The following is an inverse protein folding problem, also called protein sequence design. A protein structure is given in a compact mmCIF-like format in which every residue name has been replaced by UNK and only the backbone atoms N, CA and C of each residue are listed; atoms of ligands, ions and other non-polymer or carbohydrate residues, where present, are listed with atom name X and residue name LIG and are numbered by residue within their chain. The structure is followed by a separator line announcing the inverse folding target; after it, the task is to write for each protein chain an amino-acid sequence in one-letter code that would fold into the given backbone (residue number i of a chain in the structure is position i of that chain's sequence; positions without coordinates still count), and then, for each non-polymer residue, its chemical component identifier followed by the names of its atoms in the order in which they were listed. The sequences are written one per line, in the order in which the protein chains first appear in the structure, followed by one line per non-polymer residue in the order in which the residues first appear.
data_IF_723279847332
#
_entry.id   IF_723279847332
#
_cell.length_a   1.000
_cell.length_b   1.000
_cell.length_c   1.000
_cell.angle_alpha   90.00
_cell.angle_beta   90.00
_cell.angle_gamma   90.00
#
_symmetry.space_group_name_H-M   'P 1'
#
loop_
_entity.id
_entity.type
_entity.pdbx_description
1 polymer ?
#
# COMPACT_ATOMS: atom_id res chain seq x y z
N UNK A 1 -61.35 -41.35 -27.39
CA UNK A 1 -60.87 -40.19 -27.32
C UNK A 1 -60.25 -40.00 -25.83
N UNK A 2 -58.97 -40.32 -25.27
CA UNK A 2 -58.57 -39.77 -24.04
C UNK A 2 -57.54 -38.44 -24.13
N UNK A 3 -57.35 -37.42 -23.23
CA UNK A 3 -57.13 -36.26 -23.51
C UNK A 3 -56.26 -36.44 -22.90
N UNK A 4 -54.76 -36.55 -22.69
CA UNK A 4 -53.49 -36.38 -21.44
C UNK A 4 -53.53 -35.08 -21.47
N UNK A 5 -53.67 -34.82 -20.21
CA UNK A 5 -53.36 -33.29 -19.55
C UNK A 5 -51.94 -33.17 -19.25
N UNK A 6 -51.04 -32.38 -20.03
CA UNK A 6 -49.63 -32.32 -19.23
C UNK A 6 -49.48 -31.72 -18.33
N UNK A 7 -48.96 -31.64 -17.23
CA UNK A 7 -48.77 -30.62 -16.46
C UNK A 7 -47.15 -30.29 -16.07
N UNK A 8 -46.54 -29.04 -16.80
CA UNK A 8 -45.51 -28.61 -16.89
C UNK A 8 -45.53 -27.97 -15.50
N UNK A 9 -44.16 -28.72 -14.68
CA UNK A 9 -44.21 -28.65 -13.33
C UNK A 9 -42.83 -27.23 -13.37
N UNK A 10 -42.89 -25.98 -12.96
CA UNK A 10 -42.15 -25.11 -13.78
C UNK A 10 -41.24 -24.96 -12.16
N UNK A 11 -40.17 -25.27 -12.21
CA UNK A 11 -39.35 -25.55 -11.01
C UNK A 11 -38.68 -24.07 -11.33
N UNK A 12 -38.97 -22.80 -10.37
CA UNK A 12 -38.18 -21.64 -10.22
C UNK A 12 -37.03 -22.56 -9.49
N UNK A 13 -35.58 -22.33 -9.87
CA UNK A 13 -34.83 -22.46 -9.38
C UNK A 13 -34.75 -20.64 -8.67
N UNK A 14 -35.15 -20.56 -7.64
CA UNK A 14 -34.57 -19.31 -6.53
C UNK A 14 -33.03 -19.79 -6.81
N UNK A 15 -32.22 -18.93 -7.56
CA UNK A 15 -30.67 -18.97 -7.44
C UNK A 15 -30.48 -17.72 -6.04
N UNK A 16 -29.70 -18.20 -5.41
CA UNK A 16 -29.26 -17.95 -3.95
C UNK A 16 -28.43 -17.10 -4.61
N UNK A 17 -28.43 -15.74 -4.44
CA UNK A 17 -27.35 -14.94 -4.82
C UNK A 17 -26.29 -15.21 -3.78
N UNK A 18 -25.33 -15.75 -4.07
CA UNK A 18 -24.31 -15.60 -3.08
C UNK A 18 -23.92 -14.52 -2.61
N UNK A 19 -23.94 -13.74 -1.40
CA UNK A 19 -23.59 -12.70 -1.26
C UNK A 19 -22.16 -12.98 -1.03
N UNK A 20 -21.49 -12.58 -1.99
CA UNK A 20 -20.08 -12.60 -1.97
C UNK A 20 -19.11 -11.90 -0.69
N UNK A 21 -18.90 -12.32 -0.06
CA UNK A 21 -18.22 -11.53 1.60
C UNK A 21 -17.38 -10.77 0.68
N UNK A 22 -17.33 -9.37 1.62
CA UNK A 22 -16.97 -8.33 1.28
C UNK A 22 -15.57 -8.26 1.70
N UNK A 23 -14.43 -8.35 1.02
CA UNK A 23 -13.34 -9.06 1.57
C UNK A 23 -12.44 -7.47 2.58
N UNK A 24 -13.07 -6.07 2.49
CA UNK A 24 -13.00 -5.54 3.39
C UNK A 24 -13.28 -5.67 4.95
N UNK A 25 -14.14 -6.13 5.01
CA UNK A 25 -15.28 -7.12 6.20
C UNK A 25 -14.49 -7.92 6.77
N UNK A 26 -14.18 -9.15 5.98
CA UNK A 26 -13.58 -10.20 5.98
C UNK A 26 -11.99 -9.98 6.69
N UNK A 27 -11.77 -8.90 6.39
CA UNK A 27 -10.00 -8.47 6.97
C UNK A 27 -10.28 -7.66 8.08
N UNK A 28 -11.12 -6.98 8.29
CA UNK A 28 -11.55 -6.44 9.80
C UNK A 28 -11.86 -7.46 10.55
N UNK A 29 -12.89 -8.36 10.49
CA UNK A 29 -13.18 -9.48 11.52
C UNK A 29 -11.45 -10.74 11.50
N UNK A 30 -11.00 -10.50 10.44
CA UNK A 30 -9.68 -11.56 11.01
C UNK A 30 -8.63 -10.89 11.49
N UNK A 31 -8.23 -9.64 11.62
CA UNK A 31 -7.64 -8.67 12.02
C UNK A 31 -8.02 -8.45 13.43
N UNK A 32 -9.37 -8.43 13.86
CA UNK A 32 -9.89 -8.38 15.44
C UNK A 32 -9.88 -9.66 15.74
N UNK A 33 -9.60 -11.20 15.30
CA UNK A 33 -9.84 -12.21 16.08
C UNK A 33 -8.25 -12.52 16.15
N UNK A 34 -7.15 -11.87 15.38
CA UNK A 34 -6.03 -11.66 15.56
C UNK A 34 -5.50 -11.39 17.05
N UNK A 35 -5.99 -9.83 16.77
CA UNK A 35 -5.57 -9.07 17.99
C UNK A 35 -6.19 -9.70 19.34
N UNK A 36 -7.02 -10.37 19.24
CA UNK A 36 -8.07 -10.73 20.41
C UNK A 36 -6.97 -11.96 20.88
N UNK A 37 -6.53 -12.41 20.08
CA UNK A 37 -5.67 -13.84 20.84
C UNK A 37 -4.32 -13.34 21.24
N UNK A 38 -4.11 -12.18 20.90
CA UNK A 38 -2.71 -11.90 21.49
C UNK A 38 -2.42 -11.51 23.34
N UNK A 39 -1.57 -11.99 24.10
CA UNK A 39 -1.19 -11.20 25.00
C UNK A 39 -0.04 -9.57 25.02
N UNK A 40 -0.31 -9.19 25.76
CA UNK A 40 0.24 -7.83 25.61
C UNK A 40 1.64 -7.48 25.45
N UNK A 41 2.47 -8.40 25.55
CA UNK A 41 3.92 -8.30 24.50
C UNK A 41 3.58 -8.78 23.36
N UNK A 42 2.58 -9.36 22.72
CA UNK A 42 2.42 -10.21 21.50
C UNK A 42 1.76 -8.31 20.28
N UNK A 43 0.88 -8.19 21.68
CA UNK A 43 -0.09 -7.01 20.68
C UNK A 43 1.25 -5.34 20.77
N UNK A 44 1.85 -5.19 21.47
CA UNK A 44 3.16 -4.22 21.85
C UNK A 44 4.24 -4.68 20.59
N UNK A 45 4.04 -5.88 20.06
CA UNK A 45 5.29 -5.90 18.81
C UNK A 45 4.36 -6.24 17.45
N UNK A 46 3.12 -6.24 17.44
CA UNK A 46 2.40 -6.07 15.92
C UNK A 46 1.42 -4.99 15.94
N UNK A 47 0.86 -4.06 17.36
CA UNK A 47 0.16 -2.80 17.19
C UNK A 47 0.94 -1.65 16.92
N UNK A 48 0.34 -0.73 15.79
CA UNK A 48 0.86 0.34 15.63
C UNK A 48 0.30 1.13 15.57
N UNK A 49 0.41 2.77 16.35
CA UNK A 49 -0.81 3.90 15.23
C UNK A 49 -0.84 3.67 13.81
N UNK A 50 -1.89 4.82 13.82
CA UNK A 50 -1.98 4.62 12.20
C UNK A 50 -0.94 5.34 11.21
N UNK A 51 -0.45 6.25 12.13
CA UNK A 51 0.53 7.70 11.87
C UNK A 51 1.65 6.82 11.70
N UNK A 52 2.00 5.92 12.41
CA UNK A 52 3.11 4.95 12.25
C UNK A 52 4.35 5.20 11.88
N UNK A 53 5.31 5.60 11.33
CA UNK A 53 6.39 5.46 9.94
C UNK A 53 6.66 4.54 9.55
N UNK A 54 6.33 3.03 10.57
CA UNK A 54 6.62 2.00 10.32
C UNK A 54 6.05 1.37 9.86
N UNK A 55 4.55 1.93 9.30
CA UNK A 55 3.60 1.61 7.82
C UNK A 55 4.41 1.30 6.86
N UNK A 56 5.23 2.44 6.61
CA UNK A 56 6.16 2.63 4.88
C UNK A 56 7.58 1.97 4.76
N UNK A 57 7.92 1.51 5.88
CA UNK A 57 8.86 0.70 6.41
C UNK A 57 8.72 -0.60 5.78
N UNK A 58 8.83 -0.87 4.94
CA UNK A 58 8.39 -2.28 4.25
C UNK A 58 10.25 -2.62 3.75
N UNK A 59 10.27 -4.32 3.83
CA UNK A 59 11.18 -4.74 3.04
C UNK A 59 11.45 -6.37 2.83
N UNK A 60 12.14 -6.97 1.83
CA UNK A 60 11.88 -7.95 1.38
C UNK A 60 13.37 -8.77 1.39
N UNK A 61 14.06 -8.32 2.25
CA UNK A 61 15.36 -8.81 2.61
C UNK A 61 15.68 -10.22 3.87
N UNK A 62 16.07 -11.15 3.80
CA UNK A 62 16.26 -11.58 5.29
C UNK A 62 16.97 -10.48 6.15
N UNK A 63 15.81 -10.73 7.76
CA UNK A 63 16.23 -9.39 8.44
C UNK A 63 17.68 -9.18 8.77
N UNK A 64 18.74 -9.88 9.20
CA UNK A 64 20.04 -9.24 9.04
C UNK A 64 20.44 -8.09 8.11
N UNK A 65 20.45 -8.12 7.14
CA UNK A 65 20.49 -7.01 5.99
C UNK A 65 19.68 -6.06 6.18
N UNK A 66 18.60 -5.67 6.71
CA UNK A 66 17.53 -4.32 7.28
C UNK A 66 18.35 -3.75 7.54
N UNK A 67 18.76 -2.44 7.21
CA UNK A 67 19.34 -1.36 7.85
C UNK A 67 17.83 -0.86 8.40
N UNK A 68 18.45 -0.12 9.73
CA UNK A 68 19.87 0.07 10.42
C UNK A 68 20.44 -1.11 11.46
N UNK A 69 19.06 -1.81 12.07
CA UNK A 69 19.51 -2.79 13.22
C UNK A 69 19.61 -4.51 12.72
N UNK A 70 19.26 -5.01 11.76
CA UNK A 70 18.78 -6.27 10.94
C UNK A 70 18.06 -6.77 11.46
N UNK A 71 16.85 -5.60 11.87
CA UNK A 71 15.48 -5.84 12.81
C UNK A 71 14.39 -5.85 11.89
N UNK A 72 13.40 -6.71 11.62
CA UNK A 72 11.65 -6.12 11.01
C UNK A 72 10.94 -5.86 12.36
N UNK A 73 10.14 -5.26 11.85
CA UNK A 73 9.18 -5.09 13.06
C UNK A 73 8.05 -5.48 12.95
N UNK A 74 7.22 -6.31 13.89
CA UNK A 74 6.16 -7.31 14.26
C UNK A 74 6.21 -8.36 14.72
N UNK A 75 4.99 -8.97 14.99
CA UNK A 75 5.37 -10.05 15.84
C UNK A 75 5.22 -11.53 14.66
N UNK A 76 6.75 -12.14 14.76
CA UNK A 76 6.75 -13.15 13.85
C UNK A 76 6.34 -14.18 14.47
N UNK A 77 6.01 -15.49 13.52
CA UNK A 77 5.30 -16.45 13.71
C UNK A 77 5.84 -17.54 14.45
N UNK A 78 7.04 -17.06 13.99
CA UNK A 78 8.02 -18.07 15.03
C UNK A 78 7.60 -17.62 16.49
N UNK A 79 6.82 -16.48 17.26
CA UNK A 79 6.65 -16.36 18.57
C UNK A 79 5.41 -16.72 18.43
N UNK A 80 4.42 -16.94 17.63
CA UNK A 80 2.84 -17.25 18.00
C UNK A 80 2.90 -18.78 18.14
N UNK A 81 2.03 -18.80 19.14
CA UNK A 81 0.93 -19.85 19.49
C UNK A 81 0.52 -20.74 17.96
N UNK A 82 -0.01 -21.77 17.93
CA UNK A 82 -0.59 -22.79 16.43
C UNK A 82 -1.98 -21.80 16.41
N UNK A 83 -2.73 -21.46 17.43
CA UNK A 83 -3.76 -20.71 17.21
C UNK A 83 -4.01 -19.42 16.32
N UNK A 84 -2.28 -18.96 17.30
CA UNK A 84 -2.48 -17.12 16.28
C UNK A 84 -2.26 -17.73 15.24
N UNK A 85 -1.01 -18.20 14.48
CA UNK A 85 -0.49 -18.99 13.20
C UNK A 85 -2.04 -18.91 12.37
N UNK A 86 -2.85 -19.68 12.95
CA UNK A 86 -3.92 -19.91 11.97
C UNK A 86 -4.65 -18.75 11.85
N UNK A 87 -5.02 -17.66 12.85
CA UNK A 87 -5.56 -16.60 12.83
C UNK A 87 -4.70 -15.41 11.87
N UNK A 88 -3.36 -15.28 12.13
CA UNK A 88 -2.21 -14.88 10.90
C UNK A 88 -2.84 -15.59 9.76
N UNK A 89 -2.75 -16.19 8.99
CA UNK A 89 -2.94 -17.21 7.99
C UNK A 89 -4.55 -16.70 7.50
N UNK A 90 -5.21 -16.43 8.52
CA UNK A 90 -6.91 -16.09 8.42
C UNK A 90 -6.69 -14.67 7.67
N UNK A 91 -5.77 -13.64 8.09
CA UNK A 91 -5.62 -12.45 7.64
C UNK A 91 -5.22 -12.23 5.98
N UNK A 92 -3.93 -13.38 5.82
CA UNK A 92 -3.46 -13.59 4.60
C UNK A 92 -4.78 -13.68 3.34
N UNK A 93 -5.79 -14.91 3.77
CA UNK A 93 -6.85 -15.62 3.49
C UNK A 93 -7.87 -15.06 3.12
N UNK A 94 -7.96 -13.34 3.86
CA UNK A 94 -9.05 -12.37 3.96
C UNK A 94 -8.77 -11.68 2.79
N UNK A 95 -7.64 -11.40 2.36
CA UNK A 95 -7.06 -10.33 0.86
C UNK A 95 -6.61 -11.21 0.11
N UNK A 96 -6.07 -12.42 -0.40
CA UNK A 96 -5.47 -12.81 -0.95
C UNK A 96 -6.59 -13.49 -1.80
N UNK A 97 -6.31 -14.11 -2.94
CA UNK A 97 -6.71 -15.50 -4.17
C UNK A 97 -6.61 -16.30 -3.07
N UNK A 98 -7.40 -17.49 -3.99
CA UNK A 98 -6.79 -18.97 -3.40
C UNK A 98 -5.24 -18.97 -4.37
N UNK A 99 -5.23 -18.67 -5.69
CA UNK A 99 -3.72 -18.84 -6.10
C UNK A 99 -3.04 -18.15 -5.39
N UNK A 100 -2.86 -16.20 -4.88
CA UNK A 100 -2.20 -15.98 -4.10
C UNK A 100 -1.87 -16.07 -3.39
N UNK A 101 -2.32 -16.92 -2.47
CA UNK A 101 -2.67 -17.80 -0.91
C UNK A 101 -1.09 -18.94 -1.00
N UNK A 102 -1.70 -19.64 -1.95
CA UNK A 102 -1.18 -21.03 -2.23
C UNK A 102 0.31 -20.32 -2.92
N UNK A 103 0.74 -19.22 -2.95
CA UNK A 103 1.94 -18.38 -3.69
C UNK A 103 2.35 -17.87 -2.60
N UNK A 104 1.87 -17.45 -1.75
CA UNK A 104 2.77 -16.96 -0.58
C UNK A 104 2.89 -18.29 0.22
N UNK A 105 1.90 -18.88 0.64
CA UNK A 105 2.82 -19.76 1.89
C UNK A 105 3.75 -20.60 0.57
N UNK A 106 3.67 -21.23 -0.06
CA UNK A 106 4.65 -21.81 -0.93
C UNK A 106 6.13 -20.93 -0.93
N UNK A 107 5.88 -19.86 -1.01
CA UNK A 107 7.27 -18.57 -0.75
C UNK A 107 7.88 -18.87 0.71
N UNK A 108 6.82 -18.69 1.58
CA UNK A 108 7.48 -18.94 3.16
C UNK A 108 8.38 -20.52 3.18
N UNK A 109 7.26 -21.59 2.33
CA UNK A 109 7.98 -23.10 2.47
C UNK A 109 9.44 -23.30 1.81
N UNK A 110 9.27 -22.36 0.70
CA UNK A 110 11.32 -21.81 -0.07
C UNK A 110 11.99 -21.67 1.15
N UNK A 111 11.99 -21.39 1.97
CA UNK A 111 12.72 -20.67 3.08
C UNK A 111 13.32 -22.09 3.45
N UNK A 112 12.57 -23.26 3.88
CA UNK A 112 13.21 -24.35 4.56
C UNK A 112 13.64 -25.03 3.25
N UNK A 113 13.51 -25.35 2.00
CA UNK A 113 14.25 -25.49 1.03
C UNK A 113 15.52 -24.86 0.82
N UNK A 114 15.82 -23.55 1.38
CA UNK A 114 17.10 -22.83 1.21
C UNK A 114 17.79 -23.27 2.39
N UNK A 115 17.20 -23.75 3.73
CA UNK A 115 17.68 -24.29 4.65
C UNK A 115 18.30 -25.38 4.65
N UNK A 116 17.98 -26.27 4.01
CA UNK A 116 18.27 -27.29 3.91
C UNK A 116 19.54 -27.52 2.64
N UNK A 117 19.60 -26.51 1.59
CA UNK A 117 20.42 -26.49 0.91
C UNK A 117 21.53 -25.51 0.59
N UNK A 118 21.23 -24.78 2.09
CA UNK A 118 22.60 -23.77 2.24
C UNK A 118 22.76 -24.01 3.79
N UNK A 119 22.19 -24.43 4.56
CA UNK A 119 22.64 -24.81 5.75
C UNK A 119 22.64 -23.39 6.87
N UNK A 120 22.28 -22.26 6.40
CA UNK A 120 22.57 -20.67 6.71
C UNK A 120 21.01 -20.73 7.97
N UNK A 121 21.36 -20.64 9.01
CA UNK A 121 19.83 -20.01 10.12
C UNK A 121 19.16 -18.58 9.74
N UNK A 122 19.56 -17.68 8.41
CA UNK A 122 19.65 -16.98 8.14
C UNK A 122 18.04 -17.03 7.29
N UNK A 123 17.78 -18.56 6.96
CA UNK A 123 16.49 -19.59 5.98
C UNK A 123 15.82 -19.88 7.35
N UNK A 124 14.40 -19.22 7.65
CA UNK A 124 13.97 -19.45 8.70
C UNK A 124 12.29 -19.05 8.09
N UNK A 125 11.91 -20.74 7.66
CA UNK A 125 10.10 -20.58 7.40
C UNK A 125 9.33 -19.62 8.44
N UNK A 126 9.93 -19.28 9.58
CA UNK A 126 8.85 -18.94 10.59
C UNK A 126 9.01 -17.16 10.72
N UNK A 127 10.36 -16.69 10.55
CA UNK A 127 10.84 -14.88 10.21
C UNK A 127 9.27 -14.39 9.23
N UNK A 128 8.35 -14.59 9.30
CA UNK A 128 7.65 -13.80 8.58
C UNK A 128 6.55 -12.92 9.96
N UNK A 129 6.22 -11.83 9.72
CA UNK A 129 5.92 -11.00 10.81
C UNK A 129 4.81 -10.13 10.30
N UNK A 130 3.92 -10.24 11.42
CA UNK A 130 2.42 -9.43 11.18
C UNK A 130 2.46 -8.04 11.71
N UNK A 131 2.01 -6.82 11.26
CA UNK A 131 1.74 -5.75 11.60
C UNK A 131 0.37 -4.89 11.07
N UNK A 132 -0.15 -4.38 12.39
CA UNK A 132 -1.35 -3.80 12.15
C UNK A 132 -1.24 -2.79 12.58
N UNK A 133 -1.69 -1.84 11.49
CA UNK A 133 -1.52 -0.45 11.95
C UNK A 133 -2.78 0.35 12.09
N UNK A 134 -3.26 1.70 13.33
CA UNK A 134 -4.71 1.46 13.49
C UNK A 134 -5.92 0.56 14.30
N UNK A 135 -6.83 0.92 14.20
CA UNK A 135 -7.77 -0.06 14.47
C UNK A 135 -8.73 -0.47 13.36
N UNK A 136 -8.96 -2.19 13.77
CA UNK A 136 -9.65 -2.58 12.52
C UNK A 136 -11.11 -2.34 12.63
N UNK A 137 -11.44 -1.32 11.58
CA UNK A 137 -12.69 -1.45 11.69
C UNK A 137 -13.83 -1.10 10.23
N UNK A 138 -15.04 -1.02 10.39
CA UNK A 138 -15.95 -0.55 9.23
C UNK A 138 -15.36 1.05 9.22
N UNK A 139 -15.17 1.79 10.11
CA UNK A 139 -15.23 2.79 9.92
C UNK A 139 -13.60 3.39 10.40
N UNK A 140 -13.14 4.51 9.54
CA UNK A 140 -11.05 4.94 10.10
C UNK A 140 -10.48 4.65 9.29
N UNK A 141 -9.11 4.43 9.19
CA UNK A 141 -8.44 4.38 8.62
C UNK A 141 -7.75 3.45 9.49
N UNK A 142 -6.89 1.66 8.70
CA UNK A 142 -6.31 1.15 9.20
C UNK A 142 -5.50 0.63 8.35
N UNK A 143 -4.72 -0.55 8.68
CA UNK A 143 -4.14 -1.24 7.74
C UNK A 143 -3.56 -2.20 8.34
N UNK A 144 -2.74 -3.80 7.37
CA UNK A 144 -1.70 -4.25 7.80
C UNK A 144 -1.04 -4.70 7.03
N UNK A 145 0.42 -4.96 7.73
CA UNK A 145 1.57 -5.83 6.15
C UNK A 145 2.03 -7.21 7.61
N UNK A 146 1.89 -7.78 6.46
CA UNK A 146 2.35 -9.24 6.14
C UNK A 146 3.76 -9.78 6.04
N UNK A 147 5.10 -9.70 6.37
CA UNK A 147 6.71 -9.40 5.97
C UNK A 147 7.26 -10.38 6.28
N UNK A 148 7.82 -10.96 5.41
CA UNK A 148 9.05 -11.74 6.05
C UNK A 148 9.96 -11.67 4.63
N UNK A 149 11.08 -12.76 4.17
CA UNK A 149 12.25 -12.57 3.04
C UNK A 149 11.21 -13.39 1.67
N UNK A 150 11.32 -12.40 0.85
CA UNK A 150 10.69 -12.83 -0.56
C UNK A 150 9.31 -12.38 -0.13
N UNK A 151 9.05 -12.26 0.86
CA UNK A 151 7.33 -11.97 0.87
C UNK A 151 6.94 -10.53 1.57
N UNK A 152 6.45 -9.31 0.65
CA UNK A 152 5.72 -8.21 1.53
C UNK A 152 4.65 -7.65 1.25
N UNK A 153 3.48 -7.25 1.95
CA UNK A 153 2.03 -7.59 1.33
C UNK A 153 1.71 -6.49 2.70
N UNK A 154 1.38 -5.11 1.64
CA UNK A 154 0.93 -4.02 2.58
C UNK A 154 -0.66 -3.77 2.22
N UNK A 155 -1.51 -3.86 3.33
CA UNK A 155 -3.08 -3.39 2.97
C UNK A 155 -3.02 -2.15 3.40
N UNK A 156 -4.19 -1.59 3.09
CA UNK A 156 -4.48 0.08 3.49
C UNK A 156 -5.82 0.03 3.67
N UNK A 157 -6.74 0.13 4.22
CA UNK A 157 -8.43 0.28 4.27
C UNK A 157 -8.73 1.98 5.04
N UNK A 158 -9.80 2.37 4.06
CA UNK A 158 -10.58 3.83 4.38
C UNK A 158 -11.78 3.51 4.48
N UNK A 159 -12.58 3.68 5.88
CA UNK A 159 -13.60 3.68 6.06
C UNK A 159 -14.53 2.82 5.21
N UNK A 160 -13.99 1.07 5.81
CA UNK A 160 -14.58 -0.11 5.13
C UNK A 160 -14.42 -0.46 3.78
N UNK A 161 -13.39 0.47 3.02
CA UNK A 161 -13.05 0.27 1.21
C UNK A 161 -11.31 -0.23 1.66
N UNK A 162 -10.82 -1.17 0.61
CA UNK A 162 -9.53 -1.31 0.31
C UNK A 162 -9.27 -0.23 -0.71
N UNK A 163 -8.14 0.73 -0.26
CA UNK A 163 -7.50 1.44 -0.57
C UNK A 163 -6.74 1.36 -1.60
N UNK A 164 -5.65 1.06 -0.88
CA UNK A 164 -4.36 0.42 -1.31
C UNK A 164 -3.99 -1.34 -0.84
N UNK A 165 -3.52 -1.54 -1.73
CA UNK A 165 -2.65 -3.23 -2.03
C UNK A 165 -1.55 -3.37 -2.20
N UNK A 166 -0.43 -2.29 -2.32
CA UNK A 166 0.79 -2.15 -2.74
C UNK A 166 1.32 -1.49 -1.51
N UNK A 167 2.60 -1.23 -1.65
CA UNK A 167 3.58 -1.96 -2.29
C UNK A 167 3.25 -3.72 -2.31
N UNK A 168 2.97 -4.22 -3.29
CA UNK A 168 2.81 -6.03 -3.20
C UNK A 168 3.89 -6.30 -3.52
N UNK A 169 4.79 -7.42 -2.85
CA UNK A 169 5.79 -8.11 -3.15
C UNK A 169 6.02 -9.50 -3.03
N UNK A 170 6.37 -10.69 -4.08
CA UNK A 170 6.39 -11.48 -4.08
C UNK A 170 7.81 -11.99 -4.90
N UNK A 171 8.88 -12.68 -3.97
CA UNK A 171 10.02 -13.36 -4.68
C UNK A 171 10.23 -15.10 -4.06
N UNK A 172 11.23 -15.58 -5.10
CA UNK A 172 11.48 -16.59 -4.68
C UNK A 172 12.92 -16.73 -4.43
N UNK A 173 13.35 -17.50 -3.72
CA UNK A 173 14.67 -18.19 -3.82
C UNK A 173 14.63 -19.61 -3.49
N UNK A 174 15.30 -20.35 -4.60
CA UNK A 174 15.12 -20.61 -5.95
C UNK A 174 13.81 -19.62 -6.97
N UNK A 175 14.18 -19.34 -7.82
CA UNK A 175 13.24 -19.21 -8.67
C UNK A 175 12.47 -20.74 -9.36
N UNK A 176 13.63 -22.02 -9.21
CA UNK A 176 13.43 -23.14 -9.80
C UNK A 176 14.10 -24.00 -8.84
N UNK A 177 13.28 -24.87 -7.96
CA UNK A 177 14.01 -26.12 -7.28
C UNK A 177 14.85 -27.22 -8.20
N UNK A 178 15.93 -27.57 -8.40
CA UNK A 178 16.35 -27.71 -9.32
C UNK A 178 16.60 -29.57 -8.88
N UNK A 179 16.61 -29.82 -8.32
CA UNK A 179 16.74 -31.18 -7.18
C UNK A 179 16.14 -31.23 -6.00
N UNK A 180 15.91 -32.46 -5.49
CA UNK A 180 15.29 -32.97 -4.11
C UNK A 180 13.63 -32.82 -4.55
N UNK A 181 12.93 -34.00 -3.52
CA UNK A 181 11.60 -33.68 -3.63
C UNK A 181 10.94 -32.93 -4.23
N UNK A 182 10.85 -31.59 -4.49
CA UNK A 182 10.59 -30.41 -4.76
C UNK A 182 10.84 -29.65 -6.24
N UNK A 183 11.42 -30.94 -6.60
CA UNK A 183 12.38 -30.46 -8.27
C UNK A 183 11.40 -30.23 -9.15
N UNK A 184 11.60 -28.71 -9.66
CA UNK A 184 10.29 -28.51 -11.01
C UNK A 184 9.27 -27.65 -10.30
N UNK A 185 9.24 -27.35 -8.84
CA UNK A 185 8.69 -26.11 -8.23
C UNK A 185 9.27 -25.13 -8.71
N UNK A 186 8.14 -24.15 -9.06
CA UNK A 186 8.28 -22.82 -9.63
C UNK A 186 7.36 -22.03 -9.70
N UNK A 187 7.24 -21.01 -8.37
CA UNK A 187 5.72 -20.18 -8.09
C UNK A 187 5.34 -19.34 -9.02
N UNK A 188 6.83 -18.70 -9.30
CA UNK A 188 6.35 -16.93 -10.19
C UNK A 188 6.32 -17.27 -11.39
N UNK A 189 6.60 -18.47 -12.49
CA UNK A 189 6.26 -19.09 -13.42
C UNK A 189 5.83 -18.39 -14.61
N UNK A 190 4.65 -17.62 -14.35
CA UNK A 190 3.51 -17.04 -15.24
C UNK A 190 3.56 -15.95 -15.57
N UNK A 191 4.03 -15.06 -14.88
CA UNK A 191 5.17 -13.68 -15.01
C UNK A 191 6.23 -13.68 -16.10
N UNK A 192 7.07 -14.97 -15.15
CA UNK A 192 8.48 -14.66 -16.37
C UNK A 192 8.18 -15.11 -17.57
N UNK A 193 7.32 -16.38 -17.61
CA UNK A 193 7.22 -17.19 -19.11
C UNK A 193 6.03 -16.25 -19.92
N UNK A 194 5.25 -15.26 -19.64
CA UNK A 194 4.26 -14.87 -20.21
C UNK A 194 5.43 -13.18 -20.82
N UNK A 195 6.32 -12.90 -19.90
CA UNK A 195 6.77 -11.70 -20.22
C UNK A 195 7.81 -11.75 -21.62
N UNK A 196 8.67 -13.19 -21.32
CA UNK A 196 9.62 -13.28 -21.64
C UNK A 196 9.10 -13.67 -23.46
N UNK A 197 8.00 -14.69 -23.45
CA UNK A 197 7.02 -14.75 -24.65
C UNK A 197 6.46 -13.65 -25.64
N UNK A 198 6.42 -12.12 -25.13
CA UNK A 198 6.18 -11.00 -25.13
C UNK A 198 7.75 -10.14 -25.76
N UNK A 199 8.90 -9.87 -24.94
CA UNK A 199 9.99 -10.00 -25.53
C UNK A 199 10.64 -10.58 -26.72
N UNK A 200 10.51 -12.40 -27.19
CA UNK A 200 10.98 -12.73 -27.84
C UNK A 200 9.71 -12.81 -28.94
N UNK A 201 8.87 -12.03 -28.64
CA UNK A 201 7.98 -12.00 -30.09
C UNK A 201 8.14 -10.13 -31.03
N UNK A 202 9.07 -9.66 -30.43
CA UNK A 202 9.38 -8.26 -30.56
C UNK A 202 9.82 -8.19 -31.92
N UNK A 203 9.22 -7.25 -32.74
CA UNK A 203 9.96 -6.59 -34.35
C UNK A 203 11.41 -6.26 -34.32
N UNK A 204 12.19 -6.38 -34.69
CA UNK A 204 13.28 -5.62 -34.76
C UNK A 204 13.30 -4.06 -34.53
N UNK A 205 11.91 -3.11 -35.03
CA UNK A 205 11.90 -1.96 -34.80
C UNK A 205 11.72 -1.73 -33.38
N UNK A 206 10.40 -3.08 -33.09
CA UNK A 206 9.89 -2.94 -31.07
C UNK A 206 11.22 -2.93 -30.48
N UNK A 207 12.29 -3.92 -30.80
CA UNK A 207 12.99 -4.09 -29.82
C UNK A 207 14.41 -2.85 -29.53
N UNK A 208 14.34 -2.35 -30.69
CA UNK A 208 14.84 -1.15 -30.65
C UNK A 208 14.63 0.32 -29.57
N UNK A 209 12.99 0.10 -29.23
CA UNK A 209 12.32 1.10 -28.26
C UNK A 209 12.27 -0.28 -27.09
N UNK A 210 11.95 -1.35 -26.98
CA UNK A 210 11.48 -2.57 -25.68
C UNK A 210 12.22 -2.68 -25.00
N UNK A 211 13.74 -3.12 -25.79
CA UNK A 211 14.90 -3.73 -24.90
C UNK A 211 15.62 -2.16 -24.63
N UNK A 212 15.91 -2.19 -23.49
CA UNK A 212 16.79 -1.05 -22.69
C UNK A 212 18.28 -1.10 -22.71
N UNK A 213 18.61 -2.83 -22.47
CA UNK A 213 19.82 -2.86 -22.47
C UNK A 213 20.47 -4.27 -22.46
N UNK A 214 21.24 -4.79 -23.10
CA UNK A 214 21.86 -5.78 -22.68
C UNK A 214 21.99 -6.59 -21.82
N UNK A 215 22.31 -6.26 -20.76
CA UNK A 215 22.44 -6.18 -19.17
C UNK A 215 21.46 -5.77 -18.56
N UNK A 216 20.86 -7.00 -17.74
CA UNK A 216 20.25 -6.49 -16.51
C UNK A 216 20.61 -6.08 -15.41
N UNK A 217 19.57 -5.04 -15.07
CA UNK A 217 19.95 -4.33 -13.56
C UNK A 217 20.35 -5.90 -12.71
N UNK A 218 21.02 -5.70 -11.65
CA UNK A 218 20.94 -6.10 -10.50
C UNK A 218 19.93 -6.60 -9.42
N UNK A 219 18.53 -6.30 -9.24
CA UNK A 219 17.16 -6.09 -8.76
C UNK A 219 16.17 -5.39 -9.16
N UNK A 220 15.19 -5.37 -9.02
CA UNK A 220 13.96 -4.46 -9.48
C UNK A 220 14.63 -3.10 -8.50
N UNK A 221 14.29 -2.27 -9.98
CA UNK A 221 14.60 -1.03 -9.62
C UNK A 221 14.29 -0.25 -8.56
N UNK A 222 13.13 -0.18 -8.18
CA UNK A 222 12.14 0.42 -6.91
C UNK A 222 12.84 -0.24 -5.61
N UNK A 223 13.47 -1.56 -5.31
CA UNK A 223 14.22 -1.95 -3.91
C UNK A 223 13.00 -2.18 -3.30
N UNK A 224 13.38 -1.16 -1.94
CA UNK A 224 12.59 -1.17 -0.50
C UNK A 224 12.15 0.22 -0.44
N UNK A 225 11.83 0.99 -1.38
CA UNK A 225 12.06 2.40 -1.09
C UNK A 225 10.76 2.53 -0.98
N UNK A 226 10.43 3.44 0.09
CA UNK A 226 8.81 3.85 0.28
C UNK A 226 8.34 4.22 -0.59
N UNK A 227 8.64 5.74 -1.51
CA UNK A 227 8.35 6.44 -2.42
C UNK A 227 8.75 6.24 -3.83
N UNK A 228 7.73 6.05 -4.75
CA UNK A 228 8.44 5.89 -6.12
C UNK A 228 7.50 6.51 -7.03
N UNK A 229 8.49 7.71 -7.47
CA UNK A 229 7.83 9.05 -8.14
C UNK A 229 7.85 8.54 -9.88
N UNK A 230 7.14 8.60 -10.52
CA UNK A 230 6.58 8.45 -12.22
C UNK A 230 7.70 8.91 -12.86
N UNK A 231 7.49 10.58 -12.70
CA UNK A 231 8.52 11.37 -13.04
C UNK A 231 9.76 11.83 -13.25
N UNK A 232 10.43 11.48 -11.82
CA UNK A 232 11.54 11.83 -11.75
C UNK A 232 12.28 10.46 -11.47
N UNK A 233 11.99 9.34 -11.00
CA UNK A 233 12.81 8.25 -10.83
C UNK A 233 12.23 6.73 -12.34
N UNK A 234 11.19 7.09 -12.38
CA UNK A 234 10.40 6.43 -13.55
C UNK A 234 9.73 7.12 -14.63
N UNK A 235 10.68 7.58 -15.69
CA UNK A 235 10.07 8.32 -16.71
C UNK A 235 10.30 7.19 -17.52
N UNK A 236 8.36 7.29 -18.15
CA UNK A 236 8.03 6.38 -19.16
C UNK A 236 9.00 6.06 -20.63
N UNK A 237 9.63 4.24 -20.58
CA UNK A 237 10.19 3.89 -20.98
C UNK A 237 10.01 2.50 -21.57
N UNK A 238 10.21 2.62 -23.01
CA UNK A 238 9.71 0.65 -23.48
C UNK A 238 9.38 1.28 -24.65
N UNK A 239 8.77 -0.31 -25.04
CA UNK A 239 7.72 -0.58 -26.41
C UNK A 239 6.39 0.14 -25.55
N UNK A 240 5.86 0.75 -26.50
CA UNK A 240 4.32 1.66 -25.74
C UNK A 240 3.23 0.90 -26.08
N UNK A 241 2.10 0.37 -26.06
CA UNK A 241 1.38 -0.50 -26.08
C UNK A 241 0.36 -0.39 -27.24
N UNK A 242 0.80 0.75 -27.78
CA UNK A 242 -0.13 1.46 -29.21
C UNK A 242 0.87 1.22 -29.97
N UNK A 243 2.11 0.57 -30.29
CA UNK A 243 3.20 0.05 -30.89
C UNK A 243 2.85 -1.97 -31.18
N UNK A 244 2.23 -2.14 -30.10
CA UNK A 244 2.07 -3.82 -29.85
C UNK A 244 0.63 -4.25 -31.22
N UNK A 245 0.90 -5.28 -31.35
CA UNK A 245 -0.06 -5.78 -32.28
C UNK A 245 -1.19 -6.84 -31.09
N UNK A 246 -2.16 -7.20 -31.40
CA UNK A 246 -3.34 -7.91 -30.64
C UNK A 246 -2.74 -8.66 -29.87
N UNK A 247 -1.94 -9.72 -30.54
CA UNK A 247 -1.60 -10.91 -29.58
C UNK A 247 -0.22 -10.21 -28.79
N UNK A 248 0.24 -9.30 -28.87
CA UNK A 248 1.51 -8.30 -27.58
C UNK A 248 0.89 -8.13 -26.79
N UNK A 249 -0.35 -7.26 -27.13
CA UNK A 249 -1.29 -6.83 -26.33
C UNK A 249 -2.00 -7.81 -25.11
N UNK A 250 -2.58 -9.01 -25.64
CA UNK A 250 -3.01 -10.00 -25.01
C UNK A 250 -1.70 -10.57 -23.99
N UNK A 251 -0.80 -10.99 -24.22
CA UNK A 251 0.18 -11.29 -23.62
C UNK A 251 0.93 -10.16 -22.49
N UNK A 252 0.62 -8.55 -22.77
CA UNK A 252 0.96 -7.66 -22.11
C UNK A 252 -0.31 -7.96 -20.67
N UNK A 253 -1.44 -7.94 -21.11
CA UNK A 253 -2.69 -8.70 -20.30
C UNK A 253 -2.67 -9.08 -19.22
N UNK A 254 -1.92 -10.47 -19.60
CA UNK A 254 -1.72 -11.68 -19.30
C UNK A 254 -0.51 -11.31 -18.04
N UNK A 255 0.34 -10.78 -18.07
CA UNK A 255 1.52 -10.59 -17.49
C UNK A 255 0.54 -9.34 -16.31
N UNK A 256 -0.06 -9.03 -16.41
CA UNK A 256 -0.65 -7.60 -15.41
C UNK A 256 -1.54 -8.48 -14.63
N UNK A 257 -2.39 -9.45 -14.90
CA UNK A 257 -3.26 -9.97 -14.31
C UNK A 257 -2.80 -11.20 -13.79
N UNK A 258 -1.34 -11.96 -13.92
CA UNK A 258 -0.33 -12.28 -12.99
C UNK A 258 -0.32 -12.13 -11.45
N UNK A 259 0.27 -10.53 -11.61
CA UNK A 259 0.09 -9.50 -10.48
C UNK A 259 -0.98 -9.27 -9.84
N UNK A 260 -2.28 -8.94 -10.64
CA UNK A 260 -3.77 -8.67 -9.76
C UNK A 260 -3.71 -9.88 -9.31
N UNK A 261 -4.01 -11.15 -9.93
CA UNK A 261 -5.00 -12.45 -9.52
C UNK A 261 -4.06 -12.92 -8.15
N UNK A 262 -3.19 -12.43 -7.68
CA UNK A 262 -2.86 -12.95 -6.30
C UNK A 262 -3.85 -12.15 -5.61
N UNK A 263 -4.29 -11.21 -5.43
CA UNK A 263 -5.80 -10.35 -5.08
C UNK A 263 -7.00 -10.97 -5.10
N UNK A 264 -7.92 -10.73 -4.22
CA UNK A 264 -9.22 -11.26 -4.19
C UNK A 264 -9.74 -10.20 -5.67
N UNK A 265 -10.23 -10.94 -6.57
CA UNK A 265 -11.16 -10.35 -7.44
C UNK A 265 -11.61 -8.90 -7.39
N UNK A 266 -12.64 -8.93 -6.02
CA UNK A 266 -13.47 -7.85 -5.42
C UNK A 266 -12.12 -6.94 -5.21
N UNK A 267 -11.01 -7.43 -4.57
CA UNK A 267 -10.39 -6.34 -4.38
C UNK A 267 -9.68 -6.03 -5.23
N UNK A 268 -9.57 -6.17 -6.33
CA UNK A 268 -8.90 -6.10 -7.73
C UNK A 268 -9.70 -4.67 -8.44
N UNK A 269 -10.90 -5.01 -8.44
CA UNK A 269 -12.41 -4.50 -8.98
C UNK A 269 -12.46 -3.14 -8.14
N UNK A 270 -12.21 -3.18 -6.65
CA UNK A 270 -12.43 -1.88 -6.38
C UNK A 270 -11.42 -0.85 -6.44
N UNK A 271 -10.08 -1.50 -6.24
CA UNK A 271 -8.78 -0.53 -6.68
C UNK A 271 -8.98 -0.25 -7.89
N UNK A 272 -9.35 -0.83 -8.93
CA UNK A 272 -9.21 -0.56 -10.26
C UNK A 272 -10.43 0.30 -11.08
N UNK A 273 -11.44 0.43 -10.31
CA UNK A 273 -12.29 0.83 -10.79
C UNK A 273 -12.18 2.55 -11.62
N UNK A 274 -11.31 3.08 -10.71
CA UNK A 274 -11.12 4.23 -11.51
C UNK A 274 -9.79 4.66 -12.00
N UNK A 275 -9.49 3.56 -12.10
CA UNK A 275 -7.52 3.71 -12.31
C UNK A 275 -7.69 2.10 -13.04
N UNK A 276 -7.94 2.05 -14.16
CA UNK A 276 -7.23 0.42 -15.11
C UNK A 276 -5.95 0.23 -14.82
N UNK A 277 -5.60 -0.68 -14.81
CA UNK A 277 -4.37 -1.91 -14.71
C UNK A 277 -3.66 -1.53 -15.96
N UNK A 278 -4.42 -1.26 -16.69
CA UNK A 278 -3.59 -0.96 -18.35
C UNK A 278 -4.54 -0.30 -18.65
N UNK A 279 -3.30 1.39 -18.80
CA UNK A 279 -3.93 2.05 -20.07
C UNK A 279 -3.67 1.97 -21.61
N UNK A 280 -4.60 2.04 -21.94
CA UNK A 280 -4.80 1.64 -23.67
C UNK A 280 -3.85 2.68 -24.66
N UNK A 281 -3.23 3.92 -24.16
CA UNK A 281 -2.71 4.78 -24.82
C UNK A 281 -1.19 5.12 -24.05
N UNK A 282 -1.07 4.99 -22.98
CA UNK A 282 0.09 5.18 -21.85
C UNK A 282 0.89 3.73 -21.35
N UNK A 283 0.77 3.07 -21.31
CA UNK A 283 0.85 1.35 -21.19
C UNK A 283 2.69 1.44 -21.97
N UNK A 284 4.03 0.95 -21.20
CA UNK A 284 4.91 0.49 -21.62
C UNK A 284 5.50 -0.22 -20.96
N UNK A 285 6.24 -1.49 -22.10
CA UNK A 285 6.59 -2.93 -21.33
C UNK A 285 8.27 -2.45 -21.95
N UNK A 286 9.31 -2.59 -20.83
CA UNK A 286 10.45 -2.56 -21.28
C UNK A 286 11.29 -3.87 -20.74
N UNK A 287 12.18 -4.40 -21.60
CA UNK A 287 12.86 -5.42 -20.82
C UNK A 287 14.36 -5.07 -20.74
N UNK A 288 15.01 -5.88 -20.07
CA UNK A 288 16.73 -5.68 -20.22
C UNK A 288 17.09 -6.97 -19.87
N UNK A 289 18.45 -7.19 -19.98
CA UNK A 289 19.13 -8.54 -20.26
C UNK A 289 18.96 -9.87 -21.24
N UNK A 290 19.11 -11.49 -21.37
CA UNK A 290 18.75 -12.16 -22.12
C UNK A 290 17.44 -12.40 -21.89
N UNK A 291 16.96 -13.23 -23.51
CA UNK A 291 15.31 -13.33 -23.46
C UNK A 291 15.69 -14.92 -23.66
N UNK A 292 16.27 -15.78 -23.55
CA UNK A 292 16.96 -16.93 -23.09
C UNK A 292 16.55 -17.73 -22.01
N UNK A 293 15.45 -18.77 -22.12
CA UNK A 293 15.45 -19.08 -20.26
C UNK A 293 16.84 -19.89 -19.64
N UNK A 294 16.43 -19.46 -18.26
CA UNK A 294 17.66 -19.60 -17.04
C UNK A 294 18.73 -18.29 -17.31
N UNK A 295 18.78 -17.53 -18.07
CA UNK A 295 19.72 -16.03 -18.05
C UNK A 295 19.45 -14.98 -17.67
N UNK A 296 19.91 -14.39 -16.78
CA UNK A 296 19.64 -12.61 -16.15
C UNK A 296 18.75 -11.82 -16.84
N UNK A 297 17.87 -11.48 -16.58
CA UNK A 297 17.16 -10.75 -16.61
C UNK A 297 16.24 -10.07 -16.15
N UNK A 298 15.47 -8.80 -16.99
CA UNK A 298 14.80 -7.75 -16.19
C UNK A 298 13.55 -7.10 -17.01
N UNK A 299 12.51 -6.93 -16.58
CA UNK A 299 11.18 -6.72 -17.01
C UNK A 299 10.56 -5.53 -16.35
N UNK A 300 10.02 -4.40 -16.61
CA UNK A 300 8.97 -3.86 -15.91
C UNK A 300 7.68 -3.33 -17.05
N UNK A 301 6.04 -3.29 -16.51
CA UNK A 301 5.63 -2.38 -17.22
C UNK A 301 4.77 -1.21 -16.45
N UNK A 302 4.59 -0.01 -16.82
CA UNK A 302 4.84 1.54 -16.35
C UNK A 302 3.22 1.46 -17.10
N UNK A 303 2.64 1.92 -16.29
CA UNK A 303 0.94 2.77 -16.74
C UNK A 303 1.02 4.23 -15.90
N UNK A 304 0.24 5.23 -16.50
CA UNK A 304 0.27 6.50 -15.15
C UNK A 304 -0.25 6.12 -13.97
N UNK A 305 -0.01 5.12 -13.23
CA UNK A 305 -0.78 4.86 -11.93
C UNK A 305 0.14 3.88 -11.35
N UNK A 306 0.50 2.89 -12.11
CA UNK A 306 0.96 0.95 -11.73
C UNK A 306 2.29 1.24 -12.54
N UNK A 307 3.60 0.69 -11.54
CA UNK A 307 4.60 0.05 -12.12
C UNK A 307 4.60 -2.00 -11.38
N UNK A 308 4.90 -2.50 -12.61
CA UNK A 308 5.08 -3.83 -12.30
C UNK A 308 7.13 -3.85 -12.69
N UNK A 309 7.45 -4.46 -11.59
CA UNK A 309 8.85 -4.90 -12.10
C UNK A 309 8.94 -6.35 -11.67
N UNK A 310 10.22 -7.22 -12.72
CA UNK A 310 10.55 -8.27 -12.26
C UNK A 310 11.71 -8.77 -12.32
N UNK A 311 12.90 -9.09 -11.57
CA UNK A 311 13.87 -9.44 -12.13
C UNK A 311 14.40 -10.44 -11.97
N UNK A 312 15.36 -11.50 -12.51
CA UNK A 312 15.57 -12.89 -12.64
C UNK A 312 17.21 -12.57 -12.60
N UNK A 313 18.00 -12.16 -11.82
CA UNK A 313 19.71 -12.23 -12.55
C UNK A 313 20.34 -12.34 -11.40
N UNK A 314 19.60 -12.71 -9.99
CA UNK A 314 20.43 -13.71 -8.91
C UNK A 314 20.59 -15.02 -9.49
N UNK A 315 21.29 -15.52 -8.40
CA UNK A 315 22.16 -16.89 -8.26
C UNK A 315 22.25 -17.90 -9.52
N UNK A 316 22.96 -17.25 -10.47
CA UNK A 316 22.63 -17.31 -11.50
C UNK A 316 21.40 -17.53 -12.53
N UNK A 317 20.65 -16.87 -12.55
CA UNK A 317 19.14 -16.03 -13.07
C UNK A 317 18.56 -17.28 -12.40
N UNK A 318 18.52 -17.97 -11.13
CA UNK A 318 17.70 -18.66 -10.27
C UNK A 318 16.66 -17.95 -8.57
N UNK A 319 17.00 -17.02 -8.84
CA UNK A 319 16.30 -15.63 -7.90
C UNK A 319 15.65 -14.57 -8.53
N UNK A 320 14.15 -14.68 -8.20
CA UNK A 320 13.26 -13.79 -8.47
C UNK A 320 12.92 -12.74 -7.46
N UNK A 321 12.49 -11.96 -8.05
CA UNK A 321 11.80 -10.93 -6.92
C UNK A 321 11.06 -10.00 -8.04
N UNK A 322 10.12 -9.99 -7.53
CA UNK A 322 8.56 -9.74 -8.39
C UNK A 322 7.80 -8.24 -7.29
N UNK A 323 7.09 -7.35 -7.78
CA UNK A 323 6.46 -6.07 -7.00
C UNK A 323 5.44 -5.60 -8.24
N UNK A 324 4.55 -5.43 -7.59
CA UNK A 324 3.77 -4.03 -7.66
C UNK A 324 3.54 -3.08 -6.88
N UNK A 325 3.45 -1.90 -7.24
CA UNK A 325 3.76 -0.76 -7.08
C UNK A 325 2.52 0.34 -7.93
N UNK A 326 1.80 1.15 -6.93
CA UNK A 326 1.26 2.16 -7.20
C UNK A 326 2.18 3.55 -7.05
N UNK A 327 2.18 4.25 -7.72
CA UNK A 327 2.99 5.61 -7.80
C UNK A 327 2.67 7.07 -6.67
N UNK A 328 0.92 6.92 -6.63
CA UNK A 328 0.72 8.15 -5.80
C UNK A 328 -0.05 6.87 -4.45
N UNK A 329 -0.03 5.72 -4.82
CA UNK A 329 -1.04 5.13 -3.48
C UNK A 329 -0.56 4.11 -2.81
N UNK A 330 1.01 3.84 -2.80
CA UNK A 330 1.41 3.23 -1.95
C UNK A 330 1.17 3.23 -0.62
N UNK A 331 1.07 2.23 0.02
CA UNK A 331 0.40 2.41 1.70
C UNK A 331 -0.65 3.15 1.47
N UNK A 332 -1.52 3.45 0.87
CA UNK A 332 -2.52 4.14 0.83
C UNK A 332 -2.16 6.18 0.95
N UNK A 333 -1.42 6.48 0.57
CA UNK A 333 -0.46 7.65 1.01
C UNK A 333 -1.44 8.39 0.32
N UNK A 334 -2.45 8.23 -1.18
CA UNK A 334 -2.94 9.21 -1.58
C UNK A 334 -4.41 9.59 -0.44
N UNK A 335 -4.51 8.97 0.49
CA UNK A 335 -5.93 9.37 1.41
C UNK A 335 -5.50 10.67 1.61
N UNK A 336 -4.36 11.04 2.46
CA UNK A 336 -4.72 12.02 2.87
C UNK A 336 -4.67 13.82 1.67
N UNK A 337 -3.98 12.98 0.73
CA UNK A 337 -3.86 14.19 -0.78
C UNK A 337 -5.33 14.17 -0.78
N UNK A 338 -6.48 12.82 -1.30
CA UNK A 338 -7.69 12.86 -1.31
C UNK A 338 -8.54 13.23 -0.43
N UNK A 339 -8.63 13.66 0.98
CA UNK A 339 -8.63 13.91 1.88
C UNK A 339 -9.13 15.60 1.89
N UNK A 340 -7.74 15.84 2.17
CA UNK A 340 -7.71 17.09 1.60
C UNK A 340 -8.32 18.13 0.10
N UNK A 341 -8.27 17.27 -1.05
CA UNK A 341 -9.08 17.68 -1.87
C UNK A 341 -10.49 17.43 -2.46
N UNK A 342 -11.24 16.89 -1.28
CA UNK A 342 -12.49 15.88 -1.14
C UNK A 342 -12.86 17.44 0.03
N UNK A 343 -11.71 17.32 1.26
CA UNK A 343 -12.00 18.67 2.18
C UNK A 343 -12.70 19.94 1.63
N UNK A 344 -12.10 20.12 0.54
CA UNK A 344 -11.54 21.49 -0.12
C UNK A 344 -12.94 21.58 -1.12
N UNK A 345 -13.74 20.51 -1.89
CA UNK A 345 -14.52 20.74 -2.78
C UNK A 345 -15.94 21.38 -1.70
N UNK A 346 -16.16 22.64 -2.25
CA UNK A 346 -17.24 22.99 -1.01
C UNK A 346 -18.02 22.57 -0.54
N UNK A 347 -18.35 21.79 0.61
CA UNK A 347 -18.91 21.45 1.43
C UNK A 347 -20.58 21.39 0.59
N UNK A 348 -21.09 20.71 0.53
CA UNK A 348 -22.87 20.30 0.59
C UNK A 348 -22.87 20.45 1.70
N UNK A 349 -23.44 21.22 2.54
CA UNK A 349 -24.16 21.81 3.49
C UNK A 349 -23.67 23.30 4.52
N UNK A 350 -23.50 24.46 3.72
CA UNK A 350 -23.16 25.21 4.34
C UNK A 350 -21.49 25.52 4.68
N UNK A 351 -20.76 24.31 4.95
CA UNK A 351 -19.67 24.74 5.23
C UNK A 351 -18.60 25.57 4.61
N UNK A 352 -17.90 26.77 5.35
CA UNK A 352 -17.23 27.58 4.46
C UNK A 352 -15.17 27.17 4.94
N UNK A 353 -14.46 26.85 3.65
CA UNK A 353 -13.24 26.81 4.33
C UNK A 353 -12.70 27.92 4.45
N UNK A 354 -11.68 27.70 5.73
CA UNK A 354 -10.77 28.96 5.86
C UNK A 354 -9.38 28.98 5.31
N UNK A 355 -9.47 27.77 4.85
CA UNK A 355 -7.89 27.36 4.29
C UNK A 355 -7.80 26.82 2.97
N UNK A 356 -7.21 27.28 2.34
CA UNK A 356 -7.19 27.11 0.31
C UNK A 356 -6.15 25.23 0.37
N UNK A 357 -5.53 25.02 1.23
CA UNK A 357 -4.80 23.94 1.64
C UNK A 357 -3.14 24.18 0.22
N UNK A 358 -3.29 25.65 0.41
CA UNK A 358 -1.88 26.01 -0.74
C UNK A 358 -1.76 27.51 0.09
N UNK A 359 -2.38 28.25 0.45
CA UNK A 359 -1.89 29.61 1.25
C UNK A 359 -2.10 30.29 2.18
N UNK A 360 -1.69 31.06 2.65
CA UNK A 360 -2.13 31.79 3.95
C UNK A 360 -2.70 32.97 3.54
N UNK A 361 -3.56 33.03 2.26
CA UNK A 361 -4.45 33.97 2.07
C UNK A 361 -5.30 34.26 2.74
N UNK A 362 -6.08 35.40 3.15
CA UNK A 362 -7.50 35.40 4.15
C UNK A 362 -6.27 35.41 6.05
N UNK A 363 -5.62 34.74 6.11
CA UNK A 363 -4.63 34.81 7.38
C UNK A 363 -3.83 35.45 7.70
N UNK A 364 -3.21 36.36 9.20
CA UNK A 364 -2.42 37.47 9.66
C UNK A 364 -1.65 36.59 10.35
N UNK A 365 -0.53 36.41 10.35
CA UNK A 365 0.17 36.35 12.41
C UNK A 365 0.11 37.80 13.22
N UNK A 366 0.44 37.83 13.81
CA UNK A 366 0.59 38.94 15.11
C UNK A 366 1.80 38.94 15.47
N UNK A 367 2.33 38.15 15.52
CA UNK A 367 3.94 37.66 15.90
C UNK A 367 5.45 37.14 15.08
N UNK A 368 5.99 37.10 15.07
CA UNK A 368 6.58 36.05 13.90
C UNK A 368 6.08 35.59 13.03
N UNK A 369 5.73 36.19 11.82
CA UNK A 369 5.26 36.07 10.66
C UNK A 369 6.09 34.19 9.95
N UNK A 370 7.24 34.17 10.21
CA UNK A 370 7.89 32.85 9.75
C UNK A 370 7.83 31.60 10.67
N UNK A 371 6.66 31.66 11.39
CA UNK A 371 6.14 30.67 12.52
C UNK A 371 5.22 29.77 11.64
N UNK A 372 4.77 30.25 10.92
CA UNK A 372 3.61 29.60 10.69
C UNK A 372 3.97 29.60 8.72
N UNK A 373 4.05 28.21 8.20
CA UNK A 373 4.30 27.36 6.65
C UNK A 373 3.29 26.79 6.11
N UNK A 374 3.19 26.90 5.10
CA UNK A 374 1.93 25.45 4.36
C UNK A 374 3.23 24.48 4.20
N UNK A 375 2.80 23.59 4.50
CA UNK A 375 2.85 21.95 3.64
C UNK A 375 2.26 21.13 3.87
N UNK A 376 2.63 20.28 2.56
CA UNK A 376 1.47 19.08 2.35
C UNK A 376 -0.41 19.35 2.97
N UNK A 377 -0.72 20.73 2.51
CA UNK A 377 -1.78 20.85 2.27
C UNK A 377 -2.34 21.50 3.97
N UNK A 378 -1.24 21.60 5.03
CA UNK A 378 -1.42 22.21 6.43
C UNK A 378 -0.59 23.17 6.52
N UNK A 379 -1.46 23.66 7.65
CA UNK A 379 -1.14 25.24 8.37
C UNK A 379 0.08 24.64 9.14
N UNK A 380 1.29 24.55 9.11
CA UNK A 380 2.57 24.26 9.98
C UNK A 380 2.53 25.37 11.18
N UNK A 381 2.70 25.17 12.53
CA UNK A 381 2.88 26.49 13.09
C UNK A 381 4.47 25.69 14.23
N UNK A 382 5.93 26.46 14.00
CA UNK A 382 6.82 26.28 14.96
C UNK A 382 7.22 27.29 14.62
N UNK A 383 7.26 27.98 16.39
CA UNK A 383 7.95 28.84 16.86
C UNK A 383 8.87 29.06 17.84
N UNK A 384 9.60 29.70 17.81
CA UNK A 384 10.46 29.97 19.03
C UNK A 384 9.75 30.32 20.76
N UNK A 385 9.03 30.91 20.57
CA UNK A 385 7.99 31.62 21.12
C UNK A 385 6.43 31.65 21.01
N UNK A 386 6.02 32.88 21.56
CA UNK A 386 4.79 32.79 21.22
C UNK A 386 4.10 33.69 19.55
N UNK A 387 3.30 33.25 19.31
CA UNK A 387 3.33 33.53 18.01
C UNK A 387 1.39 33.33 18.21
N UNK A 388 0.70 33.80 17.03
CA UNK A 388 -1.03 33.83 16.43
C UNK A 388 -1.13 33.77 15.64
N UNK A 389 -1.71 32.94 14.83
CA UNK A 389 -1.80 33.54 13.20
C UNK A 389 -3.67 33.47 13.23
N UNK A 390 -4.40 34.54 12.98
CA UNK A 390 -5.69 35.07 13.04
C UNK A 390 -6.42 34.85 11.10
N UNK A 391 -7.57 34.17 11.28
CA UNK A 391 -8.34 34.59 9.94
C UNK A 391 -8.99 35.94 10.06
N UNK A 392 -8.36 36.48 8.53
CA UNK A 392 -8.95 38.29 8.23
C UNK A 392 -10.20 37.79 7.61
N UNK A 393 -11.32 38.09 8.01
CA UNK A 393 -12.63 38.16 7.77
C UNK A 393 -13.61 39.48 7.92
N UNK A 394 -13.93 40.17 6.53
CA UNK A 394 -14.94 41.10 6.44
C UNK A 394 -16.09 41.63 7.75
N UNK A 395 -17.01 40.14 7.71
CA UNK A 395 -17.62 39.93 9.27
C UNK A 395 -17.28 38.99 9.56
N UNK A 396 -17.43 39.06 11.41
CA UNK A 396 -17.17 38.74 12.52
C UNK A 396 -18.36 37.32 12.54
N UNK A 397 -17.19 36.01 13.18
CA UNK A 397 -18.08 35.18 12.97
C UNK A 397 -19.23 35.20 14.56
N UNK A 398 -20.59 35.28 14.47
CA UNK A 398 -21.29 35.02 15.52
C UNK A 398 -21.79 33.53 16.49
N UNK A 399 -22.08 32.79 15.29
CA UNK A 399 -23.11 31.92 15.57
C UNK A 399 -22.61 30.57 14.67
N UNK A 400 -21.47 30.10 14.95
CA UNK A 400 -20.87 29.12 13.83
C UNK A 400 -20.50 27.75 14.70
N UNK A 401 -20.38 26.75 13.97
CA UNK A 401 -19.47 25.35 13.87
C UNK A 401 -18.24 25.70 13.26
N UNK A 402 -16.91 25.21 14.33
CA UNK A 402 -15.92 25.54 13.49
C UNK A 402 -14.99 23.65 13.63
N UNK A 403 -14.80 23.33 12.60
CA UNK A 403 -13.92 22.17 12.58
C UNK A 403 -12.33 22.67 12.12
N UNK A 404 -11.92 21.75 12.69
CA UNK A 404 -10.18 21.28 12.59
C UNK A 404 -9.51 19.79 12.84
N UNK A 405 -8.42 19.61 12.03
CA UNK A 405 -8.12 18.54 12.34
C UNK A 405 -6.63 19.02 12.76
N UNK A 406 -6.05 18.74 14.40
CA UNK A 406 -4.60 19.15 14.54
C UNK A 406 -4.05 18.00 14.73
N UNK A 407 -3.01 18.10 14.52
CA UNK A 407 -1.82 16.95 14.93
C UNK A 407 -0.58 17.74 16.03
N UNK A 408 -0.56 17.12 16.61
CA UNK A 408 0.91 17.53 17.57
C UNK A 408 2.08 16.72 17.49
N UNK A 409 3.46 17.35 17.53
CA UNK A 409 4.09 16.52 17.47
C UNK A 409 4.91 16.60 19.09
N UNK A 410 5.80 15.41 19.81
CA UNK A 410 6.25 15.53 21.01
C UNK A 410 6.14 16.91 21.40
N UNK A 411 5.84 17.04 22.78
CA UNK A 411 6.13 18.76 23.20
C UNK A 411 5.65 19.90 22.86
N UNK A 412 4.50 19.42 21.96
CA UNK A 412 3.68 20.50 21.70
C UNK A 412 3.03 21.26 22.50
N UNK A 413 3.05 22.61 22.60
CA UNK A 413 1.82 23.38 22.97
C UNK A 413 1.40 24.36 21.96
N UNK A 414 0.00 24.35 21.95
CA UNK A 414 -0.65 25.39 21.08
C UNK A 414 -2.34 25.27 21.36
N UNK A 415 -3.23 26.28 20.46
CA UNK A 415 -4.48 25.71 20.89
C UNK A 415 -5.49 26.89 19.83
N UNK A 416 -6.62 26.63 19.79
CA UNK A 416 -7.65 27.39 18.78
C UNK A 416 -8.42 28.22 19.63
N UNK A 417 -8.16 29.76 19.28
CA UNK A 417 -9.18 30.69 19.94
C UNK A 417 -10.44 30.45 19.31
N UNK A 418 -11.45 31.51 19.40
CA UNK A 418 -12.41 31.63 18.60
C UNK A 418 -13.52 32.63 19.92
N UNK A 419 -14.23 33.35 18.93
CA UNK A 419 -14.87 35.11 19.87
C UNK A 419 -13.59 35.88 20.16
N UNK A 420 -12.37 36.16 19.67
CA UNK A 420 -11.43 36.64 19.91
C UNK A 420 -10.94 37.95 18.73
N UNK A 421 -10.44 39.07 18.72
CA UNK A 421 -10.08 40.33 17.53
C UNK A 421 -8.47 39.94 17.40
N UNK A 422 -7.99 40.16 16.31
CA UNK A 422 -6.88 40.13 15.83
C UNK A 422 -5.84 41.56 16.70
N UNK A 423 -4.83 41.41 17.14
CA UNK A 423 -4.30 42.10 17.90
C UNK A 423 -2.54 42.47 17.31
N UNK A 424 -1.54 43.27 17.50
CA UNK A 424 -0.75 43.19 17.01
C UNK A 424 0.34 42.26 17.34
N UNK A 425 0.42 42.21 18.90
CA UNK A 425 1.15 41.91 19.92
C UNK A 425 0.34 40.80 21.07
N UNK A 426 0.95 39.99 21.90
CA UNK A 426 0.40 39.62 23.12
C UNK A 426 -0.29 38.38 23.05
N UNK A 427 -1.17 37.93 23.95
CA UNK A 427 -2.04 37.15 23.88
C UNK A 427 -3.33 37.51 23.75
N UNK A 428 -4.13 36.45 23.40
CA UNK A 428 -5.63 37.14 22.75
C UNK A 428 -6.22 37.60 23.99
N UNK A 429 -6.55 39.08 23.91
CA UNK A 429 -7.23 39.41 25.25
C UNK A 429 -8.91 39.12 26.03
N UNK A 430 -9.69 38.69 24.59
CA UNK A 430 -10.72 38.14 24.70
C UNK A 430 -10.96 36.99 24.26
N UNK A 431 -12.53 36.10 24.12
CA UNK A 431 -12.29 35.12 23.29
C UNK A 431 -11.89 33.57 24.32
N UNK A 432 -12.51 32.30 23.93
CA UNK A 432 -12.33 31.14 24.18
C UNK A 432 -11.45 30.40 23.80
N UNK A 433 -10.06 29.60 24.32
CA UNK A 433 -9.36 28.98 24.05
C UNK A 433 -9.80 27.44 24.04
N UNK A 434 -9.59 26.44 22.81
CA UNK A 434 -9.54 25.22 22.87
C UNK A 434 -8.16 24.95 22.71
N UNK A 435 -7.96 24.28 24.27
CA UNK A 435 -6.27 24.05 24.02
C UNK A 435 -5.85 22.27 23.45
N UNK A 436 -4.59 22.59 22.76
CA UNK A 436 -3.94 21.67 22.39
C UNK A 436 -2.69 21.17 22.69
N UNK A 437 -2.41 20.44 23.63
CA UNK A 437 -1.24 19.99 24.30
C UNK A 437 -1.25 19.04 24.24
N UNK A 438 0.36 18.18 24.08
CA UNK A 438 0.94 17.52 24.46
C UNK A 438 2.51 17.07 25.60
N UNK A 439 2.66 18.75 26.49
CA UNK A 439 3.35 18.22 27.16
C UNK A 439 3.17 18.08 28.07
N UNK A 440 3.69 16.57 28.69
CA UNK A 440 3.79 15.89 29.77
C UNK A 440 4.06 17.16 31.56
N UNK A 441 4.61 18.25 30.90
CA UNK A 441 5.44 18.82 32.28
C UNK A 441 4.35 19.85 32.74
N UNK A 442 3.28 20.13 31.85
CA UNK A 442 2.39 21.03 33.04
C UNK A 442 0.79 20.88 32.96
N UNK A 443 0.66 19.65 33.83
CA UNK A 443 -0.68 19.54 34.57
C UNK A 443 -1.63 20.22 34.62
N UNK A 444 -1.75 21.28 34.91
CA UNK A 444 -2.50 22.49 34.65
C UNK A 444 -3.28 22.74 32.97
N UNK A 445 -2.54 22.31 32.12
CA UNK A 445 -2.86 22.08 30.61
C UNK A 445 -3.16 21.33 29.41
N UNK A 446 -2.68 20.01 30.12
CA UNK A 446 -3.17 18.56 29.88
C UNK A 446 -4.72 18.50 29.69
N UNK A 447 -5.56 18.57 28.57
CA UNK A 447 -6.31 18.42 28.09
C UNK A 447 -7.00 16.70 28.49
#
# INVERSE_FOLDING_TARGET
MKKTLLCFLFCAILGSAAFAHDPATDMVDAANRFIASLDDKAKKASLFTWDSKERERWNYLPDKFIKPDGKRQGLPIKLMTAQQRILANGLLSAALSHRGYLEATTIMTLEQILFQMEGRDIRNPELYYVCIFGEPSKAGNWGWRYEGHHLSLSFTLVNGRIFSVTPSFFGTNPAEVKEGAFKGLKVLADEENMARKLARSLSPPQREIGILSEKAPADVLTKWDSEVKRDTFFPPQGLPITKMNSRQKGWLAEIVEAYAAKHRPEIVAQITKKNPLIDPKETYFAWAGSRSPGEGHYYRIQTPKFLFEYDCTQNGANHVHAVWRDFNGDFGRDILAQHHAQSHKKAEGGWESLFDGKTLKGWKANENDNSFKVRDGCIVANAPGRCHLFYQTKKPFKDFEFKAEVMTLPHSNSGIYFHTKFQDEGWPKAGFECQVNNTYHDPKKTA
#
